data_IF_906543342588
#
_entry.id   IF_906543342588
#
_cell.length_a   1.000
_cell.length_b   1.000
_cell.length_c   1.000
_cell.angle_alpha   90.00
_cell.angle_beta   90.00
_cell.angle_gamma   90.00
#
_symmetry.space_group_name_H-M   'P 1'
#
loop_
_entity.id
_entity.type
_entity.pdbx_description
1 polymer ?
#
# COMPACT_ATOMS: atom_id res chain seq x y z
N UNK A 1 -6.80 -23.17 -14.10
CA UNK A 1 -4.93 -23.46 -14.78
C UNK A 1 -4.64 -23.89 -12.96
N UNK A 2 -3.96 -24.88 -12.74
CA UNK A 2 -3.39 -25.11 -11.74
C UNK A 2 -2.20 -24.97 -11.55
N UNK A 3 -1.83 -23.54 -10.96
CA UNK A 3 -0.67 -23.14 -10.72
C UNK A 3 -0.10 -23.47 -9.59
N UNK A 4 1.38 -23.58 -9.46
CA UNK A 4 1.53 -24.22 -8.65
C UNK A 4 1.73 -23.56 -7.30
N UNK A 5 1.39 -23.61 -6.21
CA UNK A 5 1.38 -22.97 -5.03
C UNK A 5 2.74 -22.58 -4.25
N UNK A 6 3.65 -23.63 -4.61
CA UNK A 6 5.05 -22.90 -4.94
C UNK A 6 5.77 -22.33 -5.38
N UNK A 7 5.10 -21.67 -6.76
CA UNK A 7 5.59 -20.32 -7.32
C UNK A 7 4.97 -19.29 -7.27
N UNK A 8 5.42 -18.38 -7.26
CA UNK A 8 5.12 -16.93 -6.68
C UNK A 8 5.40 -15.90 -8.34
N UNK A 9 4.54 -15.73 -8.83
CA UNK A 9 4.42 -15.06 -9.83
C UNK A 9 5.50 -16.07 -11.28
N UNK A 10 5.88 -15.50 -11.83
CA UNK A 10 7.10 -15.76 -12.97
C UNK A 10 8.31 -16.16 -12.45
N UNK A 11 8.43 -17.19 -13.16
CA UNK A 11 9.54 -17.93 -12.48
C UNK A 11 11.32 -17.29 -13.41
N UNK A 12 10.90 -17.00 -14.09
CA UNK A 12 12.32 -16.19 -15.25
C UNK A 12 11.51 -14.92 -15.45
N UNK A 13 12.97 -13.89 -14.74
CA UNK A 13 13.11 -12.64 -14.65
C UNK A 13 14.09 -11.76 -15.68
N UNK A 14 13.86 -10.65 -16.13
CA UNK A 14 14.51 -10.02 -17.00
C UNK A 14 15.39 -8.82 -15.85
N UNK A 15 16.58 -8.90 -16.31
CA UNK A 15 17.63 -8.02 -15.39
C UNK A 15 16.46 -6.34 -15.02
N UNK A 16 16.12 -6.21 -14.00
CA UNK A 16 15.51 -4.62 -13.77
C UNK A 16 16.15 -3.08 -14.10
N UNK A 17 15.60 -2.41 -14.56
CA UNK A 17 16.18 -1.22 -15.34
C UNK A 17 16.15 0.40 -13.88
N UNK A 18 14.98 -0.13 -13.24
CA UNK A 18 14.85 0.98 -12.58
C UNK A 18 14.76 0.83 -10.79
N UNK A 19 14.53 -0.51 -10.58
CA UNK A 19 15.10 -1.11 -8.88
C UNK A 19 15.70 -2.08 -8.71
N UNK A 20 17.20 -1.64 -7.85
CA UNK A 20 17.59 -2.27 -7.82
C UNK A 20 17.73 -2.81 -6.43
N UNK A 21 16.84 -3.78 -5.98
CA UNK A 21 16.89 -4.42 -4.64
C UNK A 21 17.99 -5.54 -4.83
N UNK A 22 18.69 -5.65 -3.97
CA UNK A 22 19.78 -7.20 -4.00
C UNK A 22 19.12 -8.28 -3.07
N UNK A 23 19.68 -9.60 -3.19
CA UNK A 23 19.44 -10.45 -2.69
C UNK A 23 19.33 -10.84 -1.37
N UNK A 24 20.73 -10.32 -0.98
CA UNK A 24 21.50 -10.69 0.04
C UNK A 24 21.30 -9.69 1.09
N UNK A 25 20.23 -8.74 0.46
CA UNK A 25 19.78 -7.43 2.29
C UNK A 25 18.45 -7.80 1.93
N UNK A 26 18.29 -7.47 3.58
CA UNK A 26 16.80 -7.53 4.08
C UNK A 26 16.88 -5.95 3.94
N UNK A 27 15.78 -5.44 3.78
CA UNK A 27 15.22 -3.67 3.77
C UNK A 27 14.33 -3.75 4.80
N UNK A 28 14.54 -3.15 5.83
CA UNK A 28 13.78 -3.02 6.78
C UNK A 28 13.27 -1.44 6.74
N UNK A 29 11.91 -1.45 6.50
CA UNK A 29 10.89 0.02 6.60
C UNK A 29 10.52 0.13 7.95
N UNK A 30 9.86 1.56 8.38
CA UNK A 30 9.08 2.02 9.25
C UNK A 30 7.97 2.08 8.46
N UNK A 31 6.19 1.58 8.62
CA UNK A 31 5.34 2.08 7.89
C UNK A 31 4.48 2.28 9.32
N UNK A 32 3.85 3.75 8.98
CA UNK A 32 2.86 4.27 9.47
C UNK A 32 1.64 4.58 8.71
N UNK A 33 0.17 4.68 8.98
CA UNK A 33 -0.85 4.59 8.50
C UNK A 33 -1.88 5.49 9.80
N UNK A 34 -2.18 6.82 9.35
CA UNK A 34 -3.21 7.49 10.14
C UNK A 34 -4.60 7.55 9.09
N UNK A 35 -5.53 6.77 9.94
CA UNK A 35 -7.23 6.98 9.29
C UNK A 35 -8.18 7.99 10.12
N UNK A 36 -7.91 8.80 9.49
CA UNK A 36 -9.22 10.07 10.02
C UNK A 36 -10.53 10.17 8.94
N UNK A 37 -11.40 10.39 10.29
CA UNK A 37 -12.77 10.12 9.77
C UNK A 37 -13.30 11.48 10.57
N UNK A 38 -14.11 12.34 9.24
CA UNK A 38 -14.43 13.57 10.27
C UNK A 38 -15.59 13.69 9.18
N UNK A 39 -16.50 15.04 10.01
CA UNK A 39 -17.55 16.24 9.29
C UNK A 39 -16.66 17.00 9.09
N UNK A 40 -16.53 17.75 7.87
CA UNK A 40 -15.88 18.71 6.93
C UNK A 40 -17.10 19.63 7.39
N UNK A 41 -16.65 20.75 7.98
CA UNK A 41 -17.56 22.06 7.70
C UNK A 41 -18.97 21.80 9.03
N UNK A 42 -19.12 21.39 9.52
CA UNK A 42 -20.37 21.02 10.70
C UNK A 42 -20.05 20.75 11.99
N UNK A 43 -18.56 19.81 12.66
CA UNK A 43 -18.08 19.27 13.98
C UNK A 43 -16.39 19.22 13.68
N UNK A 44 -15.81 19.51 14.63
CA UNK A 44 -14.85 19.02 14.73
C UNK A 44 -14.36 17.74 15.52
N UNK A 45 -15.48 16.86 15.68
CA UNK A 45 -15.19 15.77 16.53
C UNK A 45 -14.71 14.81 15.19
N UNK A 46 -13.44 14.01 15.71
CA UNK A 46 -12.77 13.44 14.31
C UNK A 46 -12.48 12.00 15.16
N UNK A 47 -12.79 11.00 14.35
CA UNK A 47 -12.40 8.78 14.82
C UNK A 47 -11.81 9.13 13.77
N UNK A 48 -10.06 8.57 15.11
CA UNK A 48 -8.67 8.37 14.12
C UNK A 48 -8.19 7.00 14.55
N UNK A 49 -7.85 6.47 14.01
CA UNK A 49 -6.70 4.66 14.09
C UNK A 49 -5.40 4.86 13.70
N UNK A 50 -4.39 4.82 14.05
CA UNK A 50 -2.94 4.75 13.92
C UNK A 50 -2.88 3.13 14.04
N UNK A 51 -2.06 3.02 12.83
CA UNK A 51 -1.31 1.63 13.06
C UNK A 51 0.03 1.98 12.31
N UNK A 52 1.15 1.48 13.78
CA UNK A 52 2.41 1.46 12.91
C UNK A 52 3.17 -0.45 13.03
N UNK A 53 4.06 -0.24 12.44
CA UNK A 53 4.38 -1.55 11.52
C UNK A 53 6.00 -1.06 11.23
N UNK A 54 7.06 -2.33 11.57
CA UNK A 54 7.95 -2.49 10.43
C UNK A 54 8.30 -3.19 9.60
N UNK A 55 7.84 -3.45 8.27
CA UNK A 55 7.77 -4.28 6.94
C UNK A 55 9.25 -4.54 6.94
N UNK A 56 9.65 -5.86 7.19
CA UNK A 56 10.78 -6.17 6.37
C UNK A 56 10.31 -6.58 4.84
N UNK A 57 11.73 -6.57 4.15
CA UNK A 57 11.26 -6.68 3.02
C UNK A 57 12.71 -7.84 2.42
N UNK A 58 12.52 -8.56 1.39
CA UNK A 58 13.56 -10.00 1.71
C UNK A 58 13.52 -10.20 -0.06
N UNK A 59 14.39 -10.33 -1.30
CA UNK A 59 14.23 -10.64 -1.89
C UNK A 59 14.56 -12.18 -2.58
N UNK A 60 13.62 -13.44 -2.32
CA UNK A 60 14.26 -14.60 -2.67
C UNK A 60 15.00 -14.72 -3.96
N UNK A 61 14.21 -14.57 -4.75
CA UNK A 61 14.00 -14.23 -6.05
C UNK A 61 14.44 -13.07 -6.82
N UNK A 62 15.44 -12.78 -7.82
CA UNK A 62 15.04 -11.45 -8.44
C UNK A 62 13.47 -10.82 -8.82
N UNK A 63 12.58 -11.72 -8.90
CA UNK A 63 11.52 -11.05 -8.90
C UNK A 63 10.47 -11.53 -8.04
N UNK A 64 11.15 -12.18 -6.75
CA UNK A 64 9.98 -12.88 -5.81
C UNK A 64 10.75 -12.33 -4.23
N UNK A 65 9.47 -11.22 -3.63
CA UNK A 65 9.90 -10.98 -2.43
C UNK A 65 9.02 -11.64 -1.67
N UNK A 66 9.23 -11.38 -0.18
CA UNK A 66 8.72 -11.90 0.96
C UNK A 66 8.60 -10.70 2.13
N UNK A 67 7.58 -10.20 2.28
CA UNK A 67 6.60 -9.32 3.42
C UNK A 67 6.48 -10.08 4.56
N UNK A 68 7.13 -9.32 5.94
CA UNK A 68 7.33 -9.77 7.28
C UNK A 68 6.92 -8.72 7.45
N UNK A 69 6.14 -8.65 8.54
CA UNK A 69 5.47 -7.50 9.68
C UNK A 69 5.69 -7.79 10.83
N UNK A 70 6.95 -6.66 11.44
CA UNK A 70 7.51 -7.00 12.72
C UNK A 70 6.56 -5.44 13.50
N UNK A 71 6.83 -5.43 15.00
CA UNK A 71 6.42 -4.65 15.64
C UNK A 71 5.50 -3.31 15.80
N UNK A 72 3.98 -4.46 15.35
CA UNK A 72 3.00 -3.95 15.09
C UNK A 72 2.32 -3.51 16.61
N UNK A 73 1.80 -2.21 15.67
CA UNK A 73 1.13 -1.27 17.05
C UNK A 73 0.10 -0.63 16.51
N UNK A 74 -1.36 -0.81 16.98
CA UNK A 74 -2.51 0.00 16.94
C UNK A 74 -2.75 0.47 17.78
N UNK A 75 -2.95 1.52 17.45
CA UNK A 75 -3.71 2.91 18.66
C UNK A 75 -4.99 3.55 18.34
N UNK A 76 -5.95 3.09 19.05
CA UNK A 76 -7.57 3.69 18.82
C UNK A 76 -7.78 4.93 19.25
N UNK A 77 -8.27 6.02 19.02
CA UNK A 77 -8.67 7.16 19.81
C UNK A 77 -9.41 6.95 21.26
N UNK A 78 -9.84 5.95 21.24
CA UNK A 78 -10.68 5.51 22.11
C UNK A 78 -9.62 4.61 23.13
N UNK A 79 -8.87 5.50 24.23
CA UNK A 79 -8.19 5.06 25.05
C UNK A 79 -8.18 3.46 26.16
N UNK A 80 -9.52 3.38 25.90
CA UNK A 80 -10.12 2.33 26.78
C UNK A 80 -10.63 1.50 25.56
N UNK A 81 -10.09 1.05 24.02
CA UNK A 81 -9.89 0.40 23.46
C UNK A 81 -10.11 -1.83 23.95
N UNK A 82 -10.62 -2.63 23.86
CA UNK A 82 -10.97 -3.63 24.30
C UNK A 82 -9.16 -4.22 24.07
N UNK A 83 -8.26 -4.41 24.46
CA UNK A 83 -6.28 -4.75 24.52
C UNK A 83 -6.76 -6.05 23.44
N UNK A 84 -8.02 -7.03 23.99
CA UNK A 84 -7.99 -8.00 23.34
C UNK A 84 -8.33 -7.77 21.33
N UNK A 85 -8.85 -6.95 21.36
CA UNK A 85 -8.97 -6.52 19.70
C UNK A 85 -7.81 -5.72 19.07
N UNK A 86 -6.68 -5.26 20.30
CA UNK A 86 -5.31 -5.06 18.99
C UNK A 86 -4.56 -6.24 19.51
N UNK A 87 -4.21 -6.98 20.32
CA UNK A 87 -3.93 -7.93 20.07
C UNK A 87 -4.16 -9.38 19.22
N UNK A 88 -5.23 -9.18 18.90
CA UNK A 88 -6.43 -10.06 18.03
C UNK A 88 -5.47 -9.23 16.31
N UNK A 89 -5.54 -8.60 16.21
CA UNK A 89 -4.95 -7.65 15.12
C UNK A 89 -3.54 -7.67 14.76
N UNK A 90 -2.57 -7.59 15.85
CA UNK A 90 -1.24 -7.71 16.29
C UNK A 90 -0.99 -9.25 15.97
N UNK A 91 -1.16 -10.27 16.08
CA UNK A 91 -1.20 -11.49 15.64
C UNK A 91 -2.09 -12.08 14.71
N UNK A 92 -2.97 -11.50 13.97
CA UNK A 92 -2.95 -12.26 12.55
C UNK A 92 -2.31 -11.28 11.70
N UNK A 93 -1.85 -9.99 11.95
CA UNK A 93 -0.79 -9.45 10.69
C UNK A 93 0.24 -9.86 10.76
N UNK A 94 0.63 -10.35 11.84
CA UNK A 94 2.15 -10.76 12.05
C UNK A 94 2.63 -12.27 11.97
N UNK A 95 1.07 -12.78 11.57
CA UNK A 95 1.45 -14.67 12.30
C UNK A 95 1.97 -15.35 10.52
N UNK A 96 1.60 -14.66 9.58
CA UNK A 96 2.23 -15.34 8.34
C UNK A 96 2.83 -14.18 7.41
N UNK A 97 3.86 -15.10 6.73
CA UNK A 97 4.59 -13.89 5.86
C UNK A 97 4.08 -14.18 4.43
N UNK A 98 3.69 -12.67 3.38
CA UNK A 98 3.54 -12.85 2.40
C UNK A 98 4.23 -12.64 1.37
N UNK A 99 4.18 -13.95 0.48
CA UNK A 99 5.03 -13.75 -0.93
C UNK A 99 4.55 -12.67 -1.73
N UNK A 100 5.38 -12.00 -2.75
CA UNK A 100 4.47 -11.31 -3.95
C UNK A 100 5.47 -11.56 -4.67
N UNK A 101 4.87 -11.27 -6.40
CA UNK A 101 6.03 -10.84 -7.27
C UNK A 101 5.93 -9.48 -7.49
N UNK A 102 7.65 -9.33 -8.11
CA UNK A 102 7.66 -8.30 -7.97
C UNK A 102 8.56 -7.55 -8.58
N UNK A 103 8.54 -6.84 -9.78
CA UNK A 103 9.15 -7.21 -11.15
C UNK A 103 9.98 -5.25 -11.47
N UNK A 104 10.46 -4.77 -11.33
CA UNK A 104 11.07 -3.87 -11.36
C UNK A 104 10.03 -2.39 -11.37
N UNK A 105 9.22 -2.46 -9.73
CA UNK A 105 8.05 -1.23 -9.27
C UNK A 105 7.13 -1.95 -9.78
N UNK A 106 6.80 -3.18 -9.96
CA UNK A 106 5.39 -3.86 -10.55
C UNK A 106 5.25 -4.92 -9.62
N UNK A 107 4.20 -4.99 -8.76
CA UNK A 107 3.48 -6.17 -7.34
C UNK A 107 2.62 -6.50 -8.39
N UNK A 108 3.40 -7.79 -9.50
CA UNK A 108 2.45 -8.26 -10.27
C UNK A 108 0.88 -9.42 -9.88
N UNK A 109 1.47 -9.91 -8.38
CA UNK A 109 0.76 -10.84 -7.89
C UNK A 109 1.54 -11.32 -6.31
N UNK A 110 0.35 -11.94 -5.57
CA UNK A 110 0.67 -11.90 -4.35
C UNK A 110 0.25 -13.78 -4.55
N UNK A 111 0.86 -13.95 -3.22
CA UNK A 111 0.70 -15.61 -3.08
C UNK A 111 0.86 -15.75 -1.35
N UNK A 112 -0.83 -15.71 -0.80
CA UNK A 112 -0.65 -15.74 0.83
C UNK A 112 -0.87 -17.12 1.01
N UNK A 113 -0.98 -17.43 2.37
CA UNK A 113 -1.49 -18.91 2.99
C UNK A 113 -2.90 -18.76 2.74
N UNK A 114 -3.68 -20.14 3.01
CA UNK A 114 -4.76 -20.37 2.48
C UNK A 114 -5.45 -19.86 3.57
N UNK A 115 -4.88 -20.41 4.96
CA UNK A 115 -5.42 -19.65 6.31
C UNK A 115 -5.50 -18.23 6.63
N UNK A 116 -4.53 -17.39 5.70
CA UNK A 116 -4.70 -16.24 5.95
C UNK A 116 -6.09 -15.00 5.74
N UNK A 117 -6.49 -14.52 6.58
CA UNK A 117 -7.70 -13.79 6.49
C UNK A 117 -7.83 -12.65 5.17
N UNK A 118 -8.71 -12.60 4.40
CA UNK A 118 -8.64 -11.38 3.68
C UNK A 118 -8.53 -9.84 4.41
N UNK A 119 -9.23 -9.89 4.91
CA UNK A 119 -9.02 -8.17 5.91
C UNK A 119 -7.09 -8.20 6.45
N UNK A 120 -6.61 -9.08 6.57
CA UNK A 120 -5.00 -9.34 6.71
C UNK A 120 -4.69 -8.77 5.84
N UNK A 121 -4.95 -9.79 4.66
CA UNK A 121 -4.46 -9.47 3.37
C UNK A 121 -4.51 -8.57 2.70
N UNK A 122 -5.18 -7.50 2.92
CA UNK A 122 -5.60 -6.40 2.86
C UNK A 122 -4.84 -5.30 3.10
N UNK A 123 -4.72 -5.40 4.57
CA UNK A 123 -3.75 -4.79 5.01
C UNK A 123 -2.29 -4.64 4.93
N UNK A 124 -1.61 -5.75 4.26
CA UNK A 124 -0.73 -6.12 3.24
C UNK A 124 -0.84 -5.87 1.81
N UNK A 125 -2.07 -5.78 1.41
CA UNK A 125 -1.58 -5.69 -0.06
C UNK A 125 -1.61 -4.15 0.03
N UNK A 126 -2.57 -3.12 1.02
CA UNK A 126 -1.97 -1.60 1.07
C UNK A 126 -0.48 -0.86 1.18
N UNK A 127 -0.08 -1.83 1.77
CA UNK A 127 1.90 -1.72 2.37
C UNK A 127 2.26 -2.56 0.99
N UNK A 128 2.29 -3.35 0.42
CA UNK A 128 2.17 -3.53 -1.10
C UNK A 128 2.82 -2.38 -2.38
N UNK A 129 1.16 -1.69 -2.13
CA UNK A 129 0.53 -0.44 -2.54
C UNK A 129 1.46 0.42 -2.90
N UNK A 130 2.12 0.70 -1.65
CA UNK A 130 3.15 1.98 -1.66
C UNK A 130 4.52 1.60 -2.97
N UNK A 131 4.97 -0.14 -2.91
CA UNK A 131 6.09 -0.44 -4.14
C UNK A 131 5.64 -0.31 -5.63
N UNK A 132 3.92 -0.13 -5.55
CA UNK A 132 3.54 0.04 -6.98
C UNK A 132 4.12 1.19 -7.73
N UNK A 133 4.78 0.64 -8.67
CA UNK A 133 4.99 1.79 -9.84
C UNK A 133 5.59 1.55 -11.05
N UNK A 134 4.60 1.98 -12.07
CA UNK A 134 4.56 1.31 -13.47
C UNK A 134 5.24 2.41 -14.61
N UNK A 135 5.91 3.53 -14.10
CA UNK A 135 7.15 4.09 -14.86
C UNK A 135 7.88 3.15 -15.43
N UNK A 136 8.62 3.32 -16.75
CA UNK A 136 9.72 2.78 -17.33
C UNK A 136 10.85 3.09 -16.98
N UNK A 137 11.02 4.71 -16.86
CA UNK A 137 11.82 5.75 -16.75
C UNK A 137 11.26 6.73 -15.49
N UNK A 138 12.47 7.55 -15.10
CA UNK A 138 12.26 8.10 -14.02
C UNK A 138 12.93 9.97 -14.31
N UNK A 139 13.46 9.93 -15.54
CA UNK A 139 13.36 11.20 -15.96
C UNK A 139 12.18 12.37 -17.14
N UNK A 140 11.44 11.56 -17.20
CA UNK A 140 10.56 11.81 -18.20
C UNK A 140 9.05 11.63 -17.16
N UNK A 141 8.23 12.86 -16.85
CA UNK A 141 6.91 12.31 -16.46
C UNK A 141 5.94 11.46 -17.14
N UNK A 142 5.05 10.27 -16.74
CA UNK A 142 4.31 9.41 -17.12
C UNK A 142 3.20 9.34 -16.65
N UNK A 143 1.92 8.90 -17.53
CA UNK A 143 1.02 8.69 -17.85
C UNK A 143 0.70 7.13 -18.30
N UNK A 144 -0.04 6.17 -17.36
CA UNK A 144 -0.21 4.90 -17.25
C UNK A 144 -1.50 4.15 -16.80
N UNK A 145 -1.73 3.09 -16.24
CA UNK A 145 -2.55 2.08 -15.49
C UNK A 145 -1.51 1.53 -14.63
N UNK A 146 -2.57 1.43 -13.53
CA UNK A 146 -2.28 0.87 -12.38
C UNK A 146 -3.09 -0.42 -11.87
N UNK A 147 -2.75 -1.58 -11.27
CA UNK A 147 -3.47 -2.46 -10.14
C UNK A 147 -3.37 -2.52 -9.00
N UNK A 148 -4.17 -2.18 -8.25
CA UNK A 148 -3.94 -2.58 -6.56
C UNK A 148 -5.38 -2.46 -6.12
N UNK A 149 -4.82 -2.24 -4.72
CA UNK A 149 -5.79 -3.08 -3.47
C UNK A 149 -7.15 -1.76 -4.29
N UNK A 150 -7.47 -0.58 -5.02
CA UNK A 150 -8.11 0.22 -5.13
C UNK A 150 -8.77 -0.49 -6.72
N UNK A 151 -7.99 -1.51 -7.05
CA UNK A 151 -8.48 -2.08 -8.44
C UNK A 151 -7.45 -1.04 -9.54
N UNK A 152 -8.19 -1.26 -10.88
CA UNK A 152 -7.30 -0.61 -11.73
C UNK A 152 -7.83 0.73 -12.36
N UNK A 153 -6.59 1.54 -11.63
CA UNK A 153 -6.80 3.12 -11.84
C UNK A 153 -5.80 3.83 -12.77
N UNK A 154 -5.94 4.71 -13.71
CA UNK A 154 -5.46 5.97 -13.92
C UNK A 154 -3.96 6.24 -13.18
N UNK A 155 -2.99 6.47 -13.38
CA UNK A 155 -2.10 7.12 -12.82
C UNK A 155 -1.24 8.41 -13.51
N UNK A 156 -0.85 9.33 -12.89
CA UNK A 156 0.04 10.81 -13.46
C UNK A 156 1.56 10.51 -12.71
N UNK A 157 2.09 10.67 -12.85
CA UNK A 157 3.51 10.37 -12.14
C UNK A 157 4.46 11.93 -12.95
N UNK A 158 4.39 12.27 -11.85
CA UNK A 158 5.40 14.09 -12.35
C UNK A 158 6.78 13.71 -11.71
N UNK A 159 7.97 13.71 -12.60
CA UNK A 159 9.29 14.24 -12.11
C UNK A 159 9.40 15.35 -11.47
N UNK A 160 9.94 15.65 -10.19
CA UNK A 160 9.79 17.56 -9.30
C UNK A 160 11.46 17.53 -9.30
N UNK A 161 12.44 16.72 -9.48
CA UNK A 161 13.85 16.54 -9.27
C UNK A 161 14.41 15.90 -8.24
N UNK A 162 15.76 16.32 -8.12
CA UNK A 162 16.86 15.33 -7.21
C UNK A 162 17.04 16.83 -5.79
N UNK A 163 16.50 16.17 -4.96
CA UNK A 163 17.14 16.33 -3.60
C UNK A 163 18.78 15.61 -2.88
N UNK A 164 19.73 16.34 -2.93
CA UNK A 164 20.92 15.45 -2.69
C UNK A 164 21.28 14.14 -3.82
N UNK A 165 20.88 13.16 -3.10
CA UNK A 165 21.22 11.87 -3.75
C UNK A 165 19.73 11.27 -4.35
N UNK A 166 18.62 11.56 -3.95
CA UNK A 166 17.81 11.09 -3.65
C UNK A 166 16.54 11.73 -4.39
N UNK A 167 16.01 11.15 -5.67
CA UNK A 167 15.15 11.20 -6.83
C UNK A 167 13.57 10.96 -6.09
N UNK A 168 12.88 12.34 -6.67
CA UNK A 168 11.72 12.41 -6.53
C UNK A 168 10.85 12.39 -7.20
N UNK A 169 9.35 11.81 -6.89
CA UNK A 169 8.49 11.42 -7.75
C UNK A 169 7.20 11.97 -6.93
N UNK A 170 5.96 12.32 -7.67
CA UNK A 170 5.11 12.70 -7.50
C UNK A 170 3.45 11.84 -8.38
N UNK A 171 3.18 10.56 -7.68
CA UNK A 171 2.15 10.02 -8.33
C UNK A 171 0.87 11.00 -8.08
N UNK A 172 0.05 10.63 -8.75
CA UNK A 172 -1.45 11.59 -8.47
C UNK A 172 -2.35 10.22 -9.27
N UNK A 173 -3.60 10.43 -8.39
CA UNK A 173 -4.66 9.36 -8.91
C UNK A 173 -6.23 9.68 -8.68
N UNK A 174 -7.04 9.77 -9.55
CA UNK A 174 -8.38 9.86 -9.04
C UNK A 174 -8.77 8.44 -8.77
N UNK A 175 -9.22 7.81 -7.97
CA UNK A 175 -9.83 7.26 -7.09
C UNK A 175 -11.35 6.31 -7.60
N UNK A 176 -11.91 7.83 -8.05
CA UNK A 176 -13.50 7.75 -8.54
C UNK A 176 -13.32 7.10 -9.95
N UNK A 177 -12.22 7.25 -10.61
CA UNK A 177 -12.26 6.27 -12.15
C UNK A 177 -11.64 4.78 -11.94
N UNK A 178 -11.45 4.58 -10.74
CA UNK A 178 -10.77 2.90 -10.57
C UNK A 178 -11.97 2.45 -10.72
N UNK A 179 -11.67 0.94 -11.77
CA UNK A 179 -12.61 0.19 -12.42
C UNK A 179 -12.34 -1.19 -11.71
N UNK A 180 -12.72 -2.26 -11.67
CA UNK A 180 -12.53 -3.51 -11.25
C UNK A 180 -12.43 -3.42 -9.38
N UNK A 181 -13.08 -2.40 -8.75
CA UNK A 181 -12.76 -2.50 -6.91
C UNK A 181 -13.15 -3.71 -6.77
N UNK A 182 -12.67 -4.37 -5.73
CA UNK A 182 -12.85 -5.19 -5.27
C UNK A 182 -14.27 -5.26 -4.19
N UNK A 183 -15.26 -5.74 -4.54
CA UNK A 183 -16.90 -5.18 -4.41
C UNK A 183 -17.05 -5.57 -2.46
N UNK A 184 -16.46 -6.04 -1.92
CA UNK A 184 -16.21 -7.07 -0.50
C UNK A 184 -16.30 -5.94 0.97
N UNK A 185 -15.62 -4.76 0.67
CA UNK A 185 -15.97 -3.45 1.72
C UNK A 185 -16.47 -2.35 1.36
N UNK A 186 -17.63 -2.26 0.56
CA UNK A 186 -18.58 -0.96 0.57
C UNK A 186 -19.88 -1.20 1.54
N UNK A 187 -20.14 -0.54 2.60
CA UNK A 187 -21.03 -0.27 3.57
C UNK A 187 -22.11 0.26 2.11
N UNK A 188 -21.95 0.95 1.28
CA UNK A 188 -22.79 1.04 0.12
C UNK A 188 -22.83 0.25 -0.77
N UNK A 189 -23.75 -1.00 -0.36
CA UNK A 189 -23.93 -2.12 -1.32
C UNK A 189 -25.08 -1.54 -2.75
N UNK A 190 -24.64 -0.39 -3.93
CA UNK A 190 -25.71 -0.03 -4.19
C UNK A 190 -24.98 -1.06 -5.68
N UNK A 191 -26.39 -1.50 -6.46
CA UNK A 191 -26.40 -2.62 -7.45
C UNK A 191 -26.32 -1.33 -8.16
N UNK A 192 -24.80 -1.00 -9.34
CA UNK A 192 -24.74 -0.32 -10.40
C UNK A 192 -26.00 -1.05 -11.69
N UNK A 193 -26.77 0.01 -11.71
CA UNK A 193 -28.05 0.19 -12.40
C UNK A 193 -27.57 0.88 -13.54
N UNK A 194 -26.50 -0.14 -14.78
CA UNK A 194 -26.83 0.63 -16.09
C UNK A 194 -28.03 0.84 -17.05
N UNK A 195 -28.52 1.38 -16.68
CA UNK A 195 -29.59 1.81 -17.68
C UNK A 195 -29.35 3.38 -18.37
N UNK A 196 -28.78 2.88 -20.00
CA UNK A 196 -28.68 3.80 -20.36
C UNK A 196 -27.01 4.36 -20.08
N UNK A 197 -26.40 4.90 -21.26
CA UNK A 197 -24.88 5.12 -21.12
C UNK A 197 -24.88 6.40 -20.62
N UNK A 198 -26.29 7.41 -20.63
CA UNK A 198 -26.41 8.73 -20.35
C UNK A 198 -26.09 9.09 -19.12
N UNK A 199 -26.95 8.20 -18.01
CA UNK A 199 -26.79 8.82 -16.48
C UNK A 199 -26.02 7.96 -15.68
N UNK A 200 -25.11 8.10 -15.87
CA UNK A 200 -23.79 7.62 -14.82
C UNK A 200 -24.68 7.74 -12.99
N UNK A 201 -24.91 6.80 -12.76
CA UNK A 201 -25.19 6.72 -11.17
C UNK A 201 -24.01 7.70 -10.45
N UNK A 202 -24.76 8.78 -9.77
CA UNK A 202 -23.57 9.61 -9.26
C UNK A 202 -22.50 8.92 -8.65
N UNK A 203 -21.05 9.25 -8.52
CA UNK A 203 -20.41 8.39 -7.71
C UNK A 203 -20.54 8.79 -6.28
N UNK A 204 -20.90 7.78 -5.22
CA UNK A 204 -21.57 8.70 -4.09
C UNK A 204 -20.24 8.89 -3.01
N UNK A 205 -19.16 8.52 -3.67
CA UNK A 205 -17.72 9.13 -3.36
C UNK A 205 -16.97 9.59 -4.03
N UNK A 206 -16.53 10.76 -4.12
CA UNK A 206 -15.48 11.27 -4.69
C UNK A 206 -13.96 11.18 -3.72
N UNK A 207 -12.76 10.47 -4.74
CA UNK A 207 -11.64 9.81 -3.76
C UNK A 207 -10.41 10.07 -4.64
N UNK A 208 -9.36 10.91 -4.16
CA UNK A 208 -8.37 10.89 -4.65
C UNK A 208 -7.15 10.60 -3.86
N UNK A 209 -6.21 10.66 -4.61
CA UNK A 209 -4.96 9.52 -3.98
C UNK A 209 -3.56 10.68 -4.13
N UNK A 210 -2.81 11.04 -3.82
CA UNK A 210 -1.55 11.53 -3.88
C UNK A 210 -0.66 10.97 -3.16
N UNK A 211 0.68 10.79 -3.65
CA UNK A 211 1.77 10.39 -3.29
C UNK A 211 3.18 11.01 -3.62
N UNK A 212 4.22 11.43 -2.70
CA UNK A 212 5.51 11.76 -2.69
C UNK A 212 6.02 10.36 -2.47
N UNK A 213 7.01 10.44 -3.74
CA UNK A 213 7.90 9.04 -3.45
C UNK A 213 9.31 9.54 -3.77
N UNK A 214 10.07 9.04 -2.83
CA UNK A 214 11.68 9.47 -3.20
C UNK A 214 12.48 7.80 -3.31
N UNK A 215 13.03 7.90 -3.87
CA UNK A 215 14.35 7.24 -4.38
C UNK A 215 15.51 7.58 -4.16
N UNK A 216 16.28 6.66 -3.57
CA UNK A 216 17.90 6.57 -3.42
C UNK A 216 18.54 5.53 -3.98
N UNK A 217 19.66 5.67 -4.77
CA UNK A 217 20.39 3.76 -4.99
C UNK A 217 19.43 3.04 -5.56
N UNK A 218 18.76 3.39 -6.47
CA UNK A 218 17.47 2.59 -7.07
C UNK A 218 16.62 2.07 -6.00
N UNK A 219 16.36 2.17 -4.48
CA UNK A 219 15.69 1.55 -3.84
C UNK A 219 14.16 2.99 -3.44
N UNK A 220 13.34 2.09 -3.30
CA UNK A 220 12.23 2.73 -2.14
C UNK A 220 12.66 3.72 -0.67
N UNK A 221 13.32 4.90 -0.69
CA UNK A 221 13.98 5.93 0.50
C UNK A 221 12.69 6.14 1.63
N UNK A 222 11.83 6.88 0.77
CA UNK A 222 10.50 7.35 1.22
C UNK A 222 9.23 7.05 0.01
N UNK A 223 8.33 6.53 0.84
CA UNK A 223 6.79 7.28 0.12
C UNK A 223 5.76 7.53 1.08
N UNK A 224 5.27 8.73 1.05
CA UNK A 224 4.54 9.45 1.58
C UNK A 224 3.39 9.35 0.71
N UNK A 225 1.42 8.98 1.28
CA UNK A 225 0.61 9.01 0.80
C UNK A 225 -0.46 9.73 1.26
N UNK A 226 -1.18 10.83 0.61
CA UNK A 226 -2.70 11.27 1.50
C UNK A 226 -3.42 10.68 0.11
N UNK A 227 -4.61 9.73 0.53
CA UNK A 227 -6.08 9.53 0.09
C UNK A 227 -6.77 10.32 0.58
N UNK A 228 -8.03 10.96 0.14
CA UNK A 228 -9.17 11.44 0.28
C UNK A 228 -10.42 11.02 -0.20
N UNK A 229 -11.49 10.66 0.77
CA UNK A 229 -12.48 10.21 0.18
C UNK A 229 -13.84 11.07 0.86
N UNK A 230 -14.35 12.14 0.26
CA UNK A 230 -15.68 12.59 0.16
C UNK A 230 -16.80 11.81 0.23
N UNK A 231 -17.72 11.77 1.13
CA UNK A 231 -19.48 11.32 0.58
C UNK A 231 -20.27 12.11 0.25
N UNK A 232 -20.45 12.18 -1.21
CA UNK A 232 -21.10 13.85 -1.54
C UNK A 232 -22.56 13.70 -1.04
N UNK A 233 -23.14 12.74 -0.95
CA UNK A 233 -24.44 12.39 -0.69
C UNK A 233 -24.71 13.53 0.78
N UNK A 234 -25.30 14.56 0.80
CA UNK A 234 -25.34 15.61 1.88
C UNK A 234 -23.95 16.55 1.61
N UNK A 235 -23.19 16.49 0.82
CA UNK A 235 -22.67 17.35 0.86
C UNK A 235 -22.62 18.42 -0.05
N UNK A 236 -21.94 20.24 0.82
CA UNK A 236 -22.36 21.11 0.16
C UNK A 236 -21.13 21.76 -0.16
N UNK A 237 -20.68 22.33 -1.10
CA UNK A 237 -19.04 23.06 -1.52
C UNK A 237 -18.01 22.45 -1.00
N UNK A 238 -17.88 20.86 -1.04
CA UNK A 238 -16.61 19.90 -0.36
C UNK A 238 -17.14 19.79 1.69
N UNK A 239 -18.04 20.37 2.11
CA UNK A 239 -18.32 20.23 3.54
C UNK A 239 -19.24 18.35 3.37
N UNK A 240 -19.20 17.56 4.57
CA UNK A 240 -19.67 16.64 4.49
C UNK A 240 -18.96 15.64 5.14
N UNK A 241 -19.28 14.31 4.91
CA UNK A 241 -18.74 12.76 5.81
C UNK A 241 -16.81 12.68 4.77
N UNK A 242 -16.28 13.03 5.58
CA UNK A 242 -14.55 13.13 4.98
C UNK A 242 -13.83 12.24 5.89
N UNK A 243 -13.24 11.18 5.05
CA UNK A 243 -12.11 10.02 5.38
C UNK A 243 -10.61 10.76 4.74
N UNK A 244 -9.57 10.72 5.56
CA UNK A 244 -8.50 11.17 5.19
C UNK A 244 -7.61 10.03 5.67
N UNK A 245 -6.88 8.94 4.95
CA UNK A 245 -6.07 7.66 4.91
C UNK A 245 -4.77 8.65 4.54
N UNK A 246 -3.74 8.71 5.95
CA UNK A 246 -2.41 9.16 5.58
C UNK A 246 -1.16 7.87 5.61
N UNK A 247 -0.79 7.30 4.57
CA UNK A 247 0.16 6.41 5.01
C UNK A 247 1.45 6.67 4.37
N UNK A 248 2.77 6.60 5.38
CA UNK A 248 4.19 6.69 5.21
C UNK A 248 5.11 5.68 5.57
N UNK A 249 5.81 5.46 4.26
CA UNK A 249 6.71 4.17 4.39
C UNK A 249 7.91 4.97 3.88
N UNK A 250 9.33 4.59 5.12
CA UNK A 250 10.26 4.87 5.30
C UNK A 250 11.55 4.38 5.37
N UNK A 251 12.36 3.63 4.72
CA UNK A 251 13.72 2.98 4.73
C UNK A 251 14.51 3.45 5.76
N UNK A 252 14.24 2.71 6.97
CA UNK A 252 15.33 2.89 8.30
C UNK A 252 16.21 2.29 8.51
N UNK A 253 17.00 0.78 7.61
CA UNK A 253 18.36 0.32 7.43
C UNK A 253 18.08 -1.29 6.48
N UNK A 254 19.45 -1.30 5.90
CA UNK A 254 19.48 -2.14 5.47
C UNK A 254 20.60 -3.23 5.99
N UNK A 255 20.19 -4.51 6.12
CA UNK A 255 21.41 -5.43 6.39
C UNK A 255 21.64 -6.70 5.82
N UNK A 256 22.64 -7.10 5.88
CA UNK A 256 23.02 -7.88 4.70
C UNK A 256 22.34 -9.46 5.79
N UNK A 257 22.38 -10.63 4.75
CA UNK A 257 21.35 -12.13 5.35
C UNK A 257 22.56 -12.58 6.39
N UNK A 258 23.97 -12.54 5.70
CA UNK A 258 24.60 -13.08 6.71
C UNK A 258 25.31 -12.78 8.02
N UNK A 259 25.19 -11.33 7.85
CA UNK A 259 25.19 -10.58 9.09
C UNK A 259 24.21 -10.65 10.17
N UNK A 260 22.53 -11.26 9.75
CA UNK A 260 21.54 -11.90 10.64
C UNK A 260 21.65 -13.09 11.02
N UNK A 261 22.23 -14.00 10.34
CA UNK A 261 22.44 -15.22 10.76
C UNK A 261 23.11 -15.21 12.10
N UNK A 262 24.17 -14.37 12.05
CA UNK A 262 25.25 -14.39 13.35
C UNK A 262 24.78 -13.52 14.33
N UNK A 263 23.64 -12.82 14.04
CA UNK A 263 22.70 -12.30 15.42
C UNK A 263 21.90 -13.31 15.81
N UNK A 264 21.63 -14.07 15.16
CA UNK A 264 20.42 -15.25 15.72
C UNK A 264 21.23 -16.00 15.91
N UNK A 265 21.84 -16.76 15.57
CA UNK A 265 22.89 -17.67 16.35
C UNK A 265 23.57 -17.54 17.54
N UNK A 266 23.91 -16.14 18.10
CA UNK A 266 24.31 -16.24 19.21
C UNK A 266 23.37 -16.66 20.00
N UNK A 267 23.68 -17.30 21.00
CA UNK A 267 22.63 -17.49 22.37
C UNK A 267 22.17 -16.07 23.17
N UNK A 268 21.23 -15.64 23.76
CA UNK A 268 20.72 -15.33 24.80
C UNK A 268 21.12 -15.76 26.07
#
# INVERSE_FOLDING_TARGET
>A
SLKDPYICGSPTCNEPEKFKYLLDVIYHYEYQVNVETYFAGSSNNRSTLDVRAVPKIQFITPCEGLLQLTDVTLIDQDENYPVERAEKFIHAVSLFDLRFAFHDGIVSEICPEPEEEDWVLNFKRAILTLFQNTMKRFDINFKGVEQDIHGTCSVDYTVRGQENTSLILVKTRDLSQCTNRYKYMSILQTVRYDFQSKFQTWPVLKSESKCRITVDHHIYKAVSCRERHLFEPFSGKNSGAMTTVVQDLVLIRELNKTDTEVIESQPK
#
